data_IF_737980070283
#
_entry.id   IF_737980070283
#
_cell.length_a   1.000
_cell.length_b   1.000
_cell.length_c   1.000
_cell.angle_alpha   90.00
_cell.angle_beta   90.00
_cell.angle_gamma   90.00
#
_symmetry.space_group_name_H-M   'P 1'
#
loop_
_entity.id
_entity.type
_entity.pdbx_description
1 polymer ?
#
# COMPACT_ATOMS: atom_id res chain seq x y z
N UNK A 1 10.80 5.44 10.34
CA UNK A 1 9.65 4.81 9.37
C UNK A 1 8.46 4.06 9.25
N UNK A 2 8.61 2.58 10.41
CA UNK A 2 7.88 1.95 10.30
C UNK A 2 6.77 2.29 11.66
N UNK A 3 7.14 3.15 12.29
CA UNK A 3 6.23 3.79 12.96
C UNK A 3 4.99 4.65 13.17
N UNK A 4 5.36 5.51 11.96
CA UNK A 4 4.91 7.02 11.30
C UNK A 4 3.93 6.44 10.34
N UNK A 5 4.29 4.99 9.53
CA UNK A 5 3.45 4.03 8.58
C UNK A 5 1.80 3.64 9.10
N UNK A 6 2.39 3.19 10.78
CA UNK A 6 1.68 2.52 11.70
C UNK A 6 0.41 3.56 12.23
N UNK A 7 1.18 4.65 12.28
CA UNK A 7 0.44 5.71 13.04
C UNK A 7 -0.44 6.27 11.84
N UNK A 8 -0.32 6.31 10.77
CA UNK A 8 -1.02 6.66 9.37
C UNK A 8 -2.23 5.97 8.51
N UNK A 9 -1.61 4.14 9.09
CA UNK A 9 -2.40 3.06 9.13
C UNK A 9 -3.83 3.62 10.40
N UNK A 10 -3.54 3.68 11.01
CA UNK A 10 -4.76 3.70 12.35
C UNK A 10 -5.21 4.95 11.88
N UNK A 11 -5.08 5.85 11.50
CA UNK A 11 -5.55 7.30 11.27
C UNK A 11 -6.36 7.13 10.22
N UNK A 12 -6.03 6.49 9.07
CA UNK A 12 -6.43 5.99 7.58
C UNK A 12 -7.72 5.17 8.44
N UNK A 13 -7.91 3.98 9.00
CA UNK A 13 -9.14 3.15 9.34
C UNK A 13 -9.93 3.99 10.39
N UNK A 14 -9.33 5.14 10.98
CA UNK A 14 -10.27 5.92 11.58
C UNK A 14 -11.06 6.82 10.96
N UNK A 15 -10.45 7.43 9.64
CA UNK A 15 -11.05 8.43 9.06
C UNK A 15 -12.04 8.38 8.23
N UNK A 16 -11.46 6.88 7.35
CA UNK A 16 -12.04 5.96 5.72
C UNK A 16 -13.01 5.17 6.46
N UNK A 17 -14.27 5.43 6.37
CA UNK A 17 -15.00 4.02 6.32
C UNK A 17 -14.57 2.56 5.69
N UNK A 18 -14.17 2.88 4.14
CA UNK A 18 -13.83 1.82 3.42
C UNK A 18 -12.62 1.29 4.09
N UNK A 19 -11.96 2.03 5.21
CA UNK A 19 -10.87 1.23 5.93
C UNK A 19 -10.72 0.69 7.18
N UNK A 20 -12.37 0.97 7.40
CA UNK A 20 -13.02 0.49 9.25
C UNK A 20 -12.20 -0.82 10.06
N UNK A 21 -12.47 -1.05 8.87
CA UNK A 21 -11.81 -2.99 9.29
C UNK A 21 -10.17 -3.12 9.67
N UNK A 22 -9.87 -2.58 9.12
CA UNK A 22 -8.19 -2.41 9.41
C UNK A 22 -7.56 -2.28 10.42
N UNK A 23 -6.78 -2.79 11.24
CA UNK A 23 -6.40 -2.89 12.78
C UNK A 23 -4.95 -2.64 12.54
N UNK A 24 -4.60 -1.89 12.36
CA UNK A 24 -2.86 -1.28 12.40
C UNK A 24 -1.78 -2.19 13.26
N UNK A 25 -2.40 -2.29 14.37
CA UNK A 25 -1.88 -3.34 15.15
C UNK A 25 -1.37 -5.01 14.53
N UNK A 26 -2.09 -4.87 13.45
CA UNK A 26 -2.01 -6.66 12.93
C UNK A 26 -1.74 -6.51 11.54
N UNK A 27 -1.23 -5.13 11.09
CA UNK A 27 -0.27 -4.82 9.84
C UNK A 27 1.18 -4.84 10.23
N UNK A 28 1.65 -5.88 9.51
CA UNK A 28 3.04 -5.48 9.36
C UNK A 28 3.97 -5.01 8.24
N UNK A 29 4.52 -3.92 8.99
CA UNK A 29 5.13 -2.91 7.84
C UNK A 29 6.57 -3.18 7.62
N UNK A 30 7.17 -3.56 6.50
CA UNK A 30 8.85 -3.75 6.20
C UNK A 30 8.92 -3.36 4.73
N UNK A 31 10.65 -3.01 4.44
CA UNK A 31 10.98 -2.29 3.30
C UNK A 31 11.61 -4.00 2.98
N UNK A 32 12.16 -4.23 1.70
CA UNK A 32 11.99 -5.10 1.00
C UNK A 32 12.64 -4.78 -0.26
N UNK A 33 13.36 -6.16 -1.12
CA UNK A 33 14.05 -5.73 -2.27
C UNK A 33 13.31 -5.49 -3.87
N UNK A 34 13.40 -4.87 -4.40
CA UNK A 34 13.08 -4.37 -6.25
C UNK A 34 12.29 -5.45 -6.15
N UNK A 35 10.81 -5.25 -6.77
CA UNK A 35 10.16 -6.02 -7.67
C UNK A 35 9.48 -5.20 -8.89
N UNK A 36 10.11 -4.99 -10.34
CA UNK A 36 9.62 -4.17 -11.02
C UNK A 36 9.34 -2.42 -10.75
N UNK A 37 8.16 -2.26 -10.92
CA UNK A 37 7.46 -0.85 -11.24
C UNK A 37 7.20 -0.74 -9.43
N UNK A 38 6.96 -1.40 -8.54
CA UNK A 38 6.06 -1.94 -7.31
C UNK A 38 6.35 -0.78 -6.69
N UNK A 39 5.50 -0.31 -5.86
CA UNK A 39 6.52 0.68 -4.53
C UNK A 39 6.23 -0.17 -3.32
N UNK A 40 4.70 -0.43 -3.72
CA UNK A 40 4.77 -1.37 -2.34
C UNK A 40 3.69 -2.78 -2.57
N UNK A 41 3.80 -3.91 -2.28
CA UNK A 41 3.19 -4.63 -2.37
C UNK A 41 2.41 -5.20 -0.55
N UNK A 42 1.13 -6.03 -0.41
CA UNK A 42 0.15 -6.35 0.22
C UNK A 42 0.65 -7.83 0.25
N UNK A 43 0.99 -9.07 1.46
CA UNK A 43 0.48 -9.65 1.49
C UNK A 43 -0.50 -10.81 2.38
N UNK A 44 -1.26 -11.99 2.82
CA UNK A 44 -2.06 -12.44 3.64
C UNK A 44 0.09 -12.42 4.95
N UNK A 45 -0.66 -12.30 5.87
CA UNK A 45 0.53 -13.29 7.01
C UNK A 45 0.37 -14.25 7.31
N UNK A 46 -0.73 -15.49 6.80
CA UNK A 46 -0.49 -16.64 6.92
C UNK A 46 1.24 -17.73 6.46
N UNK A 47 0.92 -18.23 7.17
CA UNK A 47 2.04 -19.56 7.10
C UNK A 47 1.48 -20.84 7.02
N UNK A 48 1.70 -20.64 5.73
CA UNK A 48 1.36 -22.05 4.89
C UNK A 48 -0.41 -21.72 4.25
N UNK A 49 -1.01 -22.65 3.85
CA UNK A 49 -2.14 -23.60 3.54
C UNK A 49 -3.00 -23.69 4.77
N UNK A 50 -4.76 -23.56 5.23
CA UNK A 50 -5.03 -23.96 6.74
C UNK A 50 -4.50 -25.60 6.47
N UNK A 51 -4.73 -26.12 7.68
CA UNK A 51 -4.80 -27.69 8.08
C UNK A 51 -6.39 -28.38 7.48
N UNK A 52 -6.25 -29.48 6.90
CA UNK A 52 -7.35 -29.55 6.69
C UNK A 52 -8.76 -29.73 8.53
N UNK A 53 -9.13 -29.47 8.21
CA UNK A 53 -10.10 -28.84 9.21
C UNK A 53 -9.66 -27.72 10.37
N UNK A 54 -8.68 -27.29 10.00
CA UNK A 54 -7.96 -26.47 10.85
C UNK A 54 -8.19 -24.92 10.48
N UNK A 55 -7.74 -23.93 12.10
CA UNK A 55 -7.32 -22.73 12.00
C UNK A 55 -6.59 -22.07 11.06
N UNK A 56 -6.51 -21.29 10.56
CA UNK A 56 -5.11 -20.64 9.73
C UNK A 56 -4.04 -20.01 11.13
N UNK A 57 -2.71 -20.40 10.50
CA UNK A 57 -1.57 -20.35 11.51
C UNK A 57 -1.12 -18.56 10.62
N UNK A 58 -0.81 -17.40 11.42
CA UNK A 58 0.15 -16.30 11.61
C UNK A 58 0.96 -16.13 11.69
N UNK A 59 1.63 -15.63 11.19
CA UNK A 59 3.15 -14.55 11.32
C UNK A 59 2.66 -14.14 13.19
N UNK A 60 3.27 -14.30 13.79
CA UNK A 60 3.15 -13.43 15.26
C UNK A 60 3.87 -12.22 15.46
N UNK A 61 4.18 -11.02 16.00
CA UNK A 61 4.83 -10.71 16.79
C UNK A 61 3.97 -9.98 18.01
N UNK A 62 4.65 -9.65 19.29
CA UNK A 62 4.72 -9.50 20.53
C UNK A 62 3.18 -10.17 20.97
N UNK A 63 3.24 -11.74 20.46
CA UNK A 63 1.92 -12.39 21.16
C UNK A 63 0.58 -11.74 20.16
N UNK A 64 1.27 -10.84 19.43
CA UNK A 64 -0.07 -10.43 18.27
C UNK A 64 -0.42 -11.13 16.48
N UNK A 65 -1.05 -11.74 16.45
CA UNK A 65 -1.44 -12.34 14.89
C UNK A 65 -1.12 -11.44 13.97
N UNK A 66 -0.60 -11.01 12.95
CA UNK A 66 -0.07 -10.39 11.77
C UNK A 66 -1.18 -10.91 10.88
N UNK A 67 -2.08 -10.26 10.39
CA UNK A 67 -2.91 -10.43 9.31
C UNK A 67 -2.40 -10.03 8.18
N UNK A 68 -1.85 -9.02 7.96
CA UNK A 68 -1.35 -8.62 6.90
C UNK A 68 0.22 -8.21 7.09
N UNK A 69 0.82 -8.34 5.93
CA UNK A 69 2.30 -8.00 5.71
C UNK A 69 2.25 -6.49 4.21
N UNK A 70 3.21 -5.60 4.61
CA UNK A 70 2.91 -4.46 3.69
C UNK A 70 4.51 -4.46 3.51
N UNK A 71 4.95 -4.91 2.77
CA UNK A 71 6.56 -4.99 1.93
C UNK A 71 6.76 -3.22 1.12
N UNK A 72 7.24 -2.58 1.39
CA UNK A 72 7.61 -1.22 0.86
C UNK A 72 8.96 -1.53 0.19
N UNK A 73 9.10 -0.61 -0.98
CA UNK A 73 9.87 -1.31 -2.14
C UNK A 73 10.68 -0.05 -2.42
N UNK A 74 11.59 -0.24 -2.69
CA UNK A 74 12.93 0.65 -3.47
C UNK A 74 12.20 2.43 -4.08
N UNK A 75 11.20 2.01 -4.14
CA UNK A 75 10.53 3.37 -5.16
C UNK A 75 9.64 3.72 -4.46
N UNK A 76 9.27 3.42 -3.41
CA UNK A 76 8.70 4.30 -2.29
C UNK A 76 9.42 4.79 -1.60
N UNK A 77 10.34 4.52 -1.12
CA UNK A 77 11.96 5.45 -0.62
C UNK A 77 12.03 6.87 -1.72
N UNK A 78 12.24 6.38 -2.35
CA UNK A 78 13.34 6.76 -3.59
C UNK A 78 12.69 8.06 -4.83
N UNK A 79 11.63 7.29 -5.15
CA UNK A 79 10.70 7.54 -6.27
C UNK A 79 9.41 8.22 -5.85
N UNK A 80 9.24 8.77 -4.80
CA UNK A 80 7.74 9.06 -4.56
C UNK A 80 7.45 10.72 -4.00
N UNK A 81 6.62 11.08 -3.90
CA UNK A 81 6.27 12.40 -3.06
C UNK A 81 5.73 11.51 -2.33
N UNK A 82 5.11 13.20 -0.95
CA UNK A 82 4.54 12.40 0.28
C UNK A 82 3.16 11.72 0.19
N UNK A 83 2.33 12.75 -0.56
CA UNK A 83 1.08 11.98 -1.00
C UNK A 83 0.86 10.85 -2.17
N UNK A 84 2.19 10.57 -2.79
CA UNK A 84 2.27 9.07 -3.55
C UNK A 84 2.65 8.00 -2.40
N UNK A 85 3.21 8.52 -1.61
CA UNK A 85 3.45 7.22 -0.66
C UNK A 85 2.24 6.77 0.32
N UNK A 86 1.49 8.01 0.56
CA UNK A 86 0.37 7.57 1.44
C UNK A 86 -0.82 6.87 0.25
N UNK A 87 -1.01 7.35 -0.71
CA UNK A 87 -1.56 6.68 -2.06
C UNK A 87 -1.66 5.19 -2.35
N UNK A 88 0.09 5.09 -1.73
CA UNK A 88 0.78 3.48 -2.07
C UNK A 88 -0.10 2.70 -0.86
N UNK A 89 0.19 3.42 0.34
CA UNK A 89 -0.46 2.61 1.15
C UNK A 89 -2.07 2.51 1.37
N UNK A 90 -2.77 3.53 0.87
CA UNK A 90 -4.12 3.33 1.14
C UNK A 90 -4.50 2.10 -0.23
N UNK A 91 -3.83 2.36 -1.34
CA UNK A 91 -3.55 1.32 -2.74
C UNK A 91 -3.61 -0.20 -1.90
N UNK A 92 -2.35 -0.52 -0.95
CA UNK A 92 -1.80 -1.24 -0.79
C UNK A 92 -3.14 -2.17 0.88
N UNK A 93 -3.82 -1.68 1.58
CA UNK A 93 -4.72 -1.70 2.08
C UNK A 93 -6.24 -2.00 1.99
N UNK A 94 -6.41 -1.44 0.48
CA UNK A 94 -7.30 -1.30 -0.15
C UNK A 94 -8.22 -2.63 -0.62
N UNK A 95 -6.75 -3.19 -0.83
CA UNK A 95 -6.63 -4.90 -1.39
C UNK A 95 -6.69 -5.76 -0.28
N UNK A 96 -6.90 -5.54 1.05
CA UNK A 96 -7.29 -6.23 2.25
C UNK A 96 -9.09 -6.55 2.03
N UNK A 97 -9.14 -7.54 2.62
CA UNK A 97 -10.42 -7.95 2.69
C UNK A 97 -11.42 -7.63 4.20
N UNK A 98 -12.44 -7.14 3.49
CA UNK A 98 -13.40 -6.91 4.63
C UNK A 98 -13.33 -7.31 5.60
N UNK A 99 -13.54 -8.80 5.92
CA UNK A 99 -13.51 -9.31 7.25
C UNK A 99 -12.09 -9.34 7.89
N UNK A 100 -11.08 -8.51 7.37
CA UNK A 100 -9.85 -8.48 7.91
C UNK A 100 -8.77 -10.22 8.38
N UNK A 101 -9.03 -11.27 7.58
CA UNK A 101 -9.00 -12.36 7.85
C UNK A 101 -7.35 -12.69 7.31
N UNK A 102 -6.71 -11.80 6.76
CA UNK A 102 -5.36 -11.82 6.07
C UNK A 102 -5.31 -12.54 4.92
N UNK A 103 -7.07 -12.78 3.83
CA UNK A 103 -7.30 -12.91 2.42
C UNK A 103 -7.37 -11.56 2.21
N UNK A 104 -6.88 -11.46 0.64
CA UNK A 104 -7.41 -10.77 -0.47
C UNK A 104 -8.51 -10.34 -0.36
N UNK A 105 -9.65 -8.82 -0.95
CA UNK A 105 -10.50 -9.01 -1.39
C UNK A 105 -10.59 -9.43 -2.95
N UNK A 106 -11.23 -10.44 -2.98
CA UNK A 106 -11.44 -11.47 -4.80
C UNK A 106 -11.85 -10.30 -5.71
N UNK A 107 -12.55 -9.00 -5.28
CA UNK A 107 -13.57 -8.19 -6.42
C UNK A 107 -12.45 -7.02 -6.66
N UNK A 108 -11.34 -6.90 -5.29
CA UNK A 108 -11.00 -5.24 -5.53
C UNK A 108 -9.24 -5.66 -6.30
N UNK A 109 -8.88 -7.24 -6.30
CA UNK A 109 -7.85 -7.22 -7.38
C UNK A 109 -8.21 -7.00 -8.48
N UNK A 110 -7.22 -6.37 -9.48
CA UNK A 110 -6.42 -5.52 -10.94
C UNK A 110 -7.06 -6.87 -11.53
N UNK A 111 -7.27 -8.12 -11.41
CA UNK A 111 -7.80 -9.35 -12.38
C UNK A 111 -8.95 -9.67 -12.56
N UNK A 112 -10.07 -8.94 -11.42
CA UNK A 112 -11.62 -8.61 -11.66
C UNK A 112 -11.91 -7.34 -11.54
N UNK A 113 -11.16 -6.07 -11.28
CA UNK A 113 -11.56 -4.59 -11.20
C UNK A 113 -10.90 -3.94 -12.64
N UNK A 114 -10.67 -3.24 -13.25
CA UNK A 114 -10.04 -2.56 -14.24
C UNK A 114 -9.34 -1.72 -13.30
N UNK A 115 -7.80 -1.49 -13.86
CA UNK A 115 -6.70 -0.82 -13.01
C UNK A 115 -7.14 0.57 -13.23
N UNK A 116 -7.31 0.91 -13.48
CA UNK A 116 -7.84 2.37 -13.90
C UNK A 116 -9.68 2.84 -12.62
N UNK A 117 -10.25 1.78 -12.54
CA UNK A 117 -11.43 1.99 -11.92
C UNK A 117 -10.80 1.94 -10.54
N UNK A 118 -10.42 1.22 -10.26
CA UNK A 118 -9.71 0.83 -8.57
C UNK A 118 -8.58 2.32 -8.23
N UNK A 119 -7.81 2.69 -9.31
CA UNK A 119 -7.05 3.75 -8.82
C UNK A 119 -7.69 4.88 -8.87
N UNK A 120 -8.72 5.03 -9.83
CA UNK A 120 -9.44 6.65 -8.83
C UNK A 120 -10.28 6.72 -7.84
N UNK A 121 -10.73 5.06 -7.49
CA UNK A 121 -11.50 5.41 -6.44
C UNK A 121 -10.48 5.50 -4.74
N UNK A 122 -8.94 4.85 -5.39
CA UNK A 122 -7.76 5.16 -3.94
C UNK A 122 -7.66 6.53 -4.55
N UNK A 123 -7.75 7.16 -5.58
CA UNK A 123 -7.23 8.81 -5.90
C UNK A 123 -8.29 9.14 -4.74
N UNK A 124 -9.89 9.15 -5.03
CA UNK A 124 -10.64 9.63 -4.40
C UNK A 124 -10.80 9.50 -2.89
N UNK A 125 -10.16 8.55 -2.14
CA UNK A 125 -10.15 8.50 -1.02
C UNK A 125 -8.93 9.16 -0.29
N UNK A 126 -7.53 9.10 -0.97
CA UNK A 126 -6.36 10.12 -0.73
C UNK A 126 -7.26 11.37 -0.87
N UNK A 127 -7.61 11.65 -1.86
CA UNK A 127 -8.65 13.21 -1.68
C UNK A 127 -9.28 13.60 -0.40
N UNK A 128 -10.04 12.57 0.14
CA UNK A 128 -10.97 12.66 1.17
C UNK A 128 -10.17 12.86 2.37
N UNK A 129 -8.87 12.45 2.80
CA UNK A 129 -8.33 12.05 3.42
C UNK A 129 -7.05 13.12 4.12
N UNK A 130 -6.61 13.54 2.91
CA UNK A 130 -5.43 14.66 2.37
C UNK A 130 -6.47 15.69 3.41
N UNK A 131 -7.70 16.18 2.31
CA UNK A 131 -8.50 17.14 3.27
C UNK A 131 -8.49 17.28 4.59
N UNK A 132 -8.24 16.57 5.06
CA UNK A 132 -8.78 16.52 6.56
C UNK A 132 -7.74 15.60 7.61
N UNK A 133 -6.64 15.35 7.08
CA UNK A 133 -5.10 14.88 7.58
C UNK A 133 -4.06 15.27 8.37
N UNK A 134 -4.15 15.17 9.90
CA UNK A 134 -3.24 15.56 10.59
C UNK A 134 -1.92 16.27 10.01
N UNK A 135 -1.26 17.46 9.99
CA UNK A 135 0.31 17.52 9.04
C UNK A 135 0.93 16.76 9.84
N UNK A 136 1.31 16.59 11.03
CA UNK A 136 2.25 15.84 11.93
C UNK A 136 1.85 14.24 11.30
N UNK A 137 1.11 13.96 10.89
CA UNK A 137 0.57 12.22 10.61
C UNK A 137 1.47 12.30 8.86
N UNK A 138 1.55 13.50 8.24
CA UNK A 138 1.58 13.47 6.53
C UNK A 138 3.10 13.94 6.29
N UNK A 139 3.72 14.74 7.50
CA UNK A 139 5.20 15.38 7.49
C UNK A 139 5.82 14.34 7.33
N UNK A 140 6.59 13.04 8.32
CA UNK A 140 7.57 11.96 7.75
C UNK A 140 7.30 11.33 6.77
N UNK A 141 6.56 11.69 6.04
CA UNK A 141 6.68 11.35 4.40
C UNK A 141 6.90 12.06 3.10
N UNK A 142 7.42 13.56 3.91
CA UNK A 142 7.71 14.50 2.99
C UNK A 142 9.44 14.78 3.41
N UNK A 143 9.93 14.20 4.32
CA UNK A 143 11.49 14.50 4.14
C UNK A 143 12.36 13.93 3.41
N UNK A 144 13.58 14.36 3.26
CA UNK A 144 14.40 13.96 2.73
C UNK A 144 15.95 13.48 4.13
N UNK A 145 16.94 12.20 3.59
CA UNK A 145 17.50 11.70 4.67
C UNK A 145 17.44 9.93 5.14
N UNK A 146 17.82 9.98 6.18
CA UNK A 146 18.00 7.95 6.29
C UNK A 146 17.02 7.81 7.16
N UNK A 147 15.90 6.89 6.64
CA UNK A 147 15.07 6.36 8.02
C UNK A 147 15.26 4.67 8.12
N UNK A 148 15.15 5.02 9.84
CA UNK A 148 15.18 3.24 10.53
C UNK A 148 13.69 2.77 9.58
N UNK A 149 14.00 1.56 9.44
CA UNK A 149 12.60 1.07 9.13
C UNK A 149 12.98 -0.58 9.65
N UNK A 150 11.38 -1.58 9.73
CA UNK A 150 12.12 -2.94 9.91
C UNK A 150 12.22 -3.43 8.75
N UNK A 151 13.00 -4.51 8.18
CA UNK A 151 13.37 -5.72 7.27
C UNK A 151 13.51 -6.84 7.49
N UNK A 152 13.03 -8.08 6.63
CA UNK A 152 13.81 -9.35 7.30
C UNK A 152 14.63 -9.86 7.13
N UNK A 153 15.18 -9.92 8.39
CA UNK A 153 16.18 -10.67 8.62
C UNK A 153 16.67 -12.14 7.65
N UNK A 154 15.32 -12.63 7.65
CA UNK A 154 15.51 -13.85 6.71
C UNK A 154 13.95 -13.88 6.65
N UNK A 155 13.18 -13.93 5.08
CA UNK A 155 11.81 -14.61 4.72
C UNK A 155 11.01 -15.41 5.61
N UNK A 156 9.91 -15.14 6.51
CA UNK A 156 9.43 -16.16 6.79
C UNK A 156 9.46 -17.24 5.52
N UNK A 157 9.76 -18.26 5.10
CA UNK A 157 9.76 -19.68 4.64
C UNK A 157 8.76 -20.21 4.68
N UNK A 158 7.98 -20.99 4.09
CA UNK A 158 7.05 -21.62 4.11
C UNK A 158 7.00 -22.92 4.65
N UNK A 159 7.90 -23.32 5.97
CA UNK A 159 7.78 -24.38 6.12
C UNK A 159 7.30 -24.61 7.26
N UNK A 160 6.87 -26.18 7.77
CA UNK A 160 6.56 -26.68 8.68
C UNK A 160 6.66 -25.97 9.98
N UNK A 161 5.61 -24.98 10.53
CA UNK A 161 5.76 -24.48 11.34
C UNK A 161 4.57 -25.10 12.29
N UNK A 162 5.51 -25.50 13.19
CA UNK A 162 5.05 -26.44 14.79
C UNK A 162 4.37 -25.81 15.59
N UNK A 163 3.18 -26.08 16.02
CA UNK A 163 2.17 -24.68 16.72
C UNK A 163 1.17 -23.67 16.11
N UNK A 164 0.48 -22.59 16.90
CA UNK A 164 -0.61 -21.76 16.51
C UNK A 164 0.44 -20.70 15.62
N UNK A 165 1.33 -20.25 15.27
CA UNK A 165 1.86 -19.37 14.52
C UNK A 165 3.56 -19.72 15.16
N UNK A 166 4.50 -18.54 14.39
CA UNK A 166 5.29 -18.15 14.10
C UNK A 166 5.90 -17.04 14.37
N UNK A 167 6.18 -16.44 15.61
CA UNK A 167 6.93 -14.94 15.92
C UNK A 167 8.13 -14.53 14.70
N UNK A 168 7.97 -13.45 14.52
CA UNK A 168 8.27 -12.59 13.15
C UNK A 168 9.66 -12.06 13.97
N UNK A 169 9.62 -11.69 15.55
CA UNK A 169 10.44 -10.76 16.34
C UNK A 169 11.82 -11.66 15.74
N UNK A 170 12.07 -12.79 15.88
CA UNK A 170 14.20 -12.82 15.41
C UNK A 170 14.51 -12.88 14.25
N UNK A 171 12.90 -13.21 13.36
CA UNK A 171 12.95 -12.85 11.93
C UNK A 171 13.25 -11.31 10.83
N UNK A 172 13.11 -10.38 11.70
CA UNK A 172 13.15 -9.02 11.49
C UNK A 172 14.54 -8.61 12.19
N UNK A 173 14.96 -7.13 11.56
CA UNK A 173 16.13 -6.43 12.24
C UNK A 173 15.31 -4.91 11.46
N UNK A 174 16.55 -4.24 12.33
CA UNK A 174 15.65 -2.36 11.98
C UNK A 174 16.77 -2.36 10.71
N UNK A 175 16.77 -2.01 9.45
CA UNK A 175 17.56 -1.18 8.62
C UNK A 175 17.60 0.52 8.79
N UNK A 176 18.52 0.64 7.73
CA UNK A 176 18.21 2.13 6.92
C UNK A 176 18.09 1.90 5.76
N UNK A 177 17.31 3.19 5.46
CA UNK A 177 16.78 3.03 4.16
C UNK A 177 16.86 4.82 3.16
N UNK A 178 17.60 5.15 2.53
CA UNK A 178 17.29 6.55 1.95
C UNK A 178 16.00 7.18 1.71
N UNK A 179 15.60 8.10 2.24
CA UNK A 179 14.16 8.41 1.83
C UNK A 179 14.55 9.79 0.45
N UNK A 180 14.50 9.85 -0.29
CA UNK A 180 13.68 11.31 -1.38
C UNK A 180 12.91 11.31 -1.94
N UNK A 181 12.37 12.62 -1.12
CA UNK A 181 11.09 13.23 -1.66
C UNK A 181 11.06 13.97 -2.67
N UNK A 182 10.15 13.68 -3.82
CA UNK A 182 10.04 13.99 -4.97
C UNK A 182 9.09 15.36 -4.88
N UNK A 183 9.90 16.02 -5.95
CA UNK A 183 8.46 17.44 -5.77
C UNK A 183 7.71 16.91 -6.19
N UNK A 184 6.80 17.24 -5.59
CA UNK A 184 4.95 17.30 -6.57
C UNK A 184 5.76 17.69 -8.31
N UNK A 185 5.07 16.65 -9.15
CA UNK A 185 4.75 16.88 -10.15
C UNK A 185 3.91 18.34 -10.50
N UNK A 186 4.03 19.62 -10.48
CA UNK A 186 2.90 20.87 -11.10
C UNK A 186 2.53 19.93 -12.03
N UNK A 187 1.03 20.22 -11.80
CA UNK A 187 0.13 19.68 -12.83
C UNK A 187 0.21 19.98 -14.67
N UNK A 188 0.28 19.11 -15.61
CA UNK A 188 1.14 19.24 -16.38
C UNK A 188 -0.30 19.96 -17.15
N UNK A 189 -0.49 20.96 -17.44
CA UNK A 189 -1.59 21.93 -17.81
C UNK A 189 -2.36 20.67 -18.86
N UNK A 190 -3.57 20.47 -18.95
CA UNK A 190 -4.48 19.82 -19.53
C UNK A 190 -4.47 19.98 -20.56
N UNK A 191 -4.05 19.18 -21.76
CA UNK A 191 -3.99 18.54 -23.19
C UNK A 191 -5.02 19.44 -23.94
N UNK A 192 -4.50 20.67 -24.54
CA UNK A 192 -5.91 21.46 -24.82
C UNK A 192 -6.60 20.74 -26.04
N UNK A 193 -8.00 20.57 -25.80
CA UNK A 193 -8.70 19.55 -26.83
C UNK A 193 -8.39 19.96 -28.57
N UNK A 194 -7.72 18.59 -29.14
CA UNK A 194 -7.21 18.61 -30.41
C UNK A 194 -8.70 19.34 -31.02
N UNK A 195 -8.44 20.32 -31.55
CA UNK A 195 -9.50 21.30 -32.65
C UNK A 195 -9.84 19.66 -33.79
N UNK A 196 -11.36 19.66 -33.43
CA UNK A 196 -11.97 18.94 -34.69
C UNK A 196 -11.62 19.75 -36.00
N UNK A 197 -11.32 19.24 -36.94
CA UNK A 197 -11.31 19.57 -38.15
C UNK A 197 -12.53 20.19 -38.56
N UNK A 198 -13.24 20.50 -38.72
CA UNK A 198 -14.97 21.13 -39.02
C UNK A 198 -14.71 21.24 -40.42
N UNK A 199 -15.14 20.54 -41.71
CA UNK A 199 -15.84 21.14 -42.71
C UNK A 199 -15.03 21.41 -43.58
N UNK A 200 -14.65 21.00 -44.74
CA UNK A 200 -15.25 21.42 -46.16
C UNK A 200 -15.88 20.58 -47.05
N UNK A 201 -16.56 20.17 -47.05
CA UNK A 201 -17.79 19.77 -48.17
C UNK A 201 -18.64 20.98 -48.65
N UNK A 202 -18.28 20.54 -50.16
CA UNK A 202 -19.48 21.25 -51.17
C UNK A 202 -18.77 22.63 -52.07
N UNK A 203 -18.82 23.30 -52.91
CA UNK A 203 -19.54 22.62 -54.24
C UNK A 203 -18.67 23.54 -55.37
N UNK A 204 -19.71 22.90 -56.77
CA UNK A 204 -19.02 23.60 -58.32
C UNK A 204 -18.08 23.66 -58.95
N UNK A 205 -17.81 23.18 -60.13
CA UNK A 205 -18.93 23.21 -61.45
C UNK A 205 -17.72 23.52 -62.49
N UNK A 206 -17.73 22.67 -63.32
CA UNK A 206 -17.69 22.73 -65.35
C UNK A 206 -18.21 21.41 -65.79
#
# INVERSE_FOLDING_TARGET
MTLAVKRLIRDLAGRLPELAHVEASRVLVVAGEARGSSRATIRGGQLGPPRAGGKRRFLRLRGRDLRYVITLRPLWFLASTAEERVATLLHELYHASIRFDGSLHRERRHARLPRARYDRHVQELLRRYLAAAPPELVAPFSGEGVVKIRMWLRGPRAGRVRGAGRDAGPLLFHGYMPLRTRAPREAEPEARPRRRRRGRDEEEGE
#
